data_IF_520703274309
#
_entry.id   IF_520703274309
#
_cell.length_a   1.000
_cell.length_b   1.000
_cell.length_c   1.000
_cell.angle_alpha   90.00
_cell.angle_beta   90.00
_cell.angle_gamma   90.00
#
_symmetry.space_group_name_H-M   'P 1'
#
loop_
_entity.id
_entity.type
_entity.pdbx_description
1 polymer ?
#
# COMPACT_ATOMS: atom_id res chain seq x y z
N UNK A 1 17.65 -13.26 -13.95
CA UNK A 1 17.47 -12.60 -13.04
C UNK A 1 16.45 -12.62 -12.09
N UNK A 2 17.18 -12.42 -10.50
CA UNK A 2 16.76 -12.89 -9.44
C UNK A 2 15.79 -11.50 -8.70
N UNK A 3 14.95 -11.62 -7.99
CA UNK A 3 14.07 -10.61 -7.21
C UNK A 3 15.01 -10.05 -6.51
N UNK A 4 15.81 -10.76 -5.78
CA UNK A 4 16.74 -9.46 -5.22
C UNK A 4 17.56 -8.53 -6.13
N UNK A 5 17.57 -9.08 -7.21
CA UNK A 5 18.74 -7.97 -8.37
C UNK A 5 17.30 -6.36 -8.58
N UNK A 6 16.31 -6.76 -8.61
CA UNK A 6 15.09 -5.76 -8.72
C UNK A 6 15.64 -4.77 -8.28
N UNK A 7 16.40 -5.08 -6.90
CA UNK A 7 16.12 -4.19 -5.78
C UNK A 7 17.94 -3.38 -5.92
N UNK A 8 18.30 -3.41 -6.74
CA UNK A 8 19.62 -2.50 -7.33
C UNK A 8 19.77 -1.28 -7.02
N UNK A 9 20.68 -0.65 -5.90
CA UNK A 9 21.64 -1.51 -5.91
C UNK A 9 22.11 -2.03 -4.81
N UNK A 10 20.90 -2.39 -4.07
CA UNK A 10 20.89 -2.92 -2.74
C UNK A 10 20.56 -4.12 -2.87
N UNK A 11 21.24 -5.13 -3.30
CA UNK A 11 20.71 -6.50 -3.77
C UNK A 11 21.05 -7.26 -3.10
N UNK A 12 21.92 -7.46 -2.30
CA UNK A 12 22.31 -7.71 -1.54
C UNK A 12 21.70 -7.69 0.24
N UNK A 13 21.68 -6.78 0.12
CA UNK A 13 20.60 -6.22 1.64
C UNK A 13 19.44 -6.70 1.28
N UNK A 14 18.62 -7.00 0.20
CA UNK A 14 17.29 -6.96 -0.52
C UNK A 14 17.14 -9.28 -0.31
N UNK A 15 18.18 -9.52 -0.82
CA UNK A 15 18.30 -11.33 -0.45
C UNK A 15 18.43 -11.33 0.70
N UNK A 16 19.16 -10.94 1.66
CA UNK A 16 19.53 -11.58 2.73
C UNK A 16 17.34 -11.12 3.87
N UNK A 17 17.30 -10.16 3.20
CA UNK A 17 15.51 -9.41 3.99
C UNK A 17 14.95 -10.91 3.06
N UNK A 18 14.60 -11.08 1.94
CA UNK A 18 13.74 -11.57 1.12
C UNK A 18 13.94 -13.49 1.87
N UNK A 19 15.09 -13.68 2.00
CA UNK A 19 15.57 -15.09 2.58
C UNK A 19 15.07 -15.06 4.55
N UNK A 20 14.55 -13.92 4.86
CA UNK A 20 13.96 -13.81 5.89
C UNK A 20 12.78 -13.73 6.09
N UNK A 21 11.77 -13.13 4.99
CA UNK A 21 10.82 -13.02 4.70
C UNK A 21 10.29 -14.46 4.61
N UNK A 22 10.86 -15.39 3.62
CA UNK A 22 10.35 -16.67 3.04
C UNK A 22 10.59 -17.57 4.75
N UNK A 23 11.31 -17.49 5.32
CA UNK A 23 11.40 -18.40 6.93
C UNK A 23 9.97 -18.25 7.25
N UNK A 24 9.35 -17.50 7.21
CA UNK A 24 8.07 -17.09 8.28
C UNK A 24 6.94 -17.07 7.24
N UNK A 25 6.33 -17.44 5.81
CA UNK A 25 5.31 -17.65 5.14
C UNK A 25 4.67 -18.87 5.62
N UNK A 26 4.23 -18.34 6.39
CA UNK A 26 3.06 -19.32 6.39
C UNK A 26 1.37 -19.13 5.83
N UNK A 27 1.46 -17.81 5.41
CA UNK A 27 0.52 -17.16 4.87
C UNK A 27 0.69 -16.54 3.17
N UNK A 28 0.04 -16.54 2.13
CA UNK A 28 0.17 -15.92 0.87
C UNK A 28 -0.63 -14.37 0.94
N UNK A 29 -0.24 -13.71 1.90
CA UNK A 29 -0.80 -12.27 2.17
C UNK A 29 0.04 -11.67 1.53
N UNK A 30 1.39 -11.68 1.43
CA UNK A 30 2.60 -10.92 1.57
C UNK A 30 2.70 -11.03 -0.10
N UNK A 31 1.42 -10.79 -1.06
CA UNK A 31 1.80 -10.91 -2.48
C UNK A 31 2.97 -9.98 -2.66
N UNK A 32 4.21 -10.69 -3.23
CA UNK A 32 5.43 -10.55 -3.89
C UNK A 32 4.96 -9.59 -5.40
N UNK A 33 3.83 -9.67 -5.89
CA UNK A 33 3.77 -8.69 -7.02
C UNK A 33 3.29 -7.53 -6.56
N UNK A 34 2.75 -6.98 -4.89
CA UNK A 34 2.55 -6.05 -4.62
C UNK A 34 3.72 -5.18 -3.61
N UNK A 35 4.31 -6.16 -3.54
CA UNK A 35 6.16 -5.47 -2.66
C UNK A 35 6.86 -4.83 -3.67
N UNK A 36 7.13 -5.77 -5.22
CA UNK A 36 7.55 -5.47 -6.20
C UNK A 36 6.58 -4.04 -7.38
N UNK A 37 5.33 -3.75 -6.67
CA UNK A 37 4.63 -2.92 -7.68
C UNK A 37 5.03 -1.12 -6.39
N UNK A 38 4.95 -1.82 -5.25
CA UNK A 38 5.34 -0.61 -4.07
C UNK A 38 6.87 0.13 -4.64
N UNK A 39 8.07 -0.96 -4.60
CA UNK A 39 9.65 -0.66 -4.79
C UNK A 39 9.47 0.18 -6.53
N UNK A 40 8.73 -0.62 -7.31
CA UNK A 40 8.81 0.41 -8.70
C UNK A 40 7.80 2.30 -8.40
N UNK A 41 7.14 2.37 -7.30
CA UNK A 41 6.66 3.30 -7.34
C UNK A 41 7.64 4.53 -6.31
N UNK A 42 8.12 3.31 -5.34
CA UNK A 42 9.71 4.17 -4.81
C UNK A 42 10.62 4.57 -5.54
N UNK A 43 11.13 3.73 -6.48
CA UNK A 43 11.81 4.18 -7.40
C UNK A 43 11.75 5.19 -8.50
N UNK A 44 10.06 5.63 -8.78
CA UNK A 44 9.50 6.52 -9.61
C UNK A 44 9.92 8.00 -8.52
N UNK A 45 9.51 7.73 -7.37
CA UNK A 45 9.51 8.87 -6.86
C UNK A 45 10.90 9.26 -6.01
N UNK A 46 11.36 8.52 -5.84
CA UNK A 46 12.98 8.63 -4.99
C UNK A 46 13.84 9.15 -6.31
N UNK A 47 13.59 8.92 -7.61
CA UNK A 47 14.75 9.42 -8.69
C UNK A 47 14.33 10.70 -8.73
N UNK A 48 13.19 11.37 -8.92
CA UNK A 48 12.57 13.07 -8.72
C UNK A 48 13.51 13.40 -7.34
N UNK A 49 13.12 12.59 -6.17
CA UNK A 49 12.90 13.47 -4.82
C UNK A 49 13.75 13.08 -3.85
N UNK A 50 14.73 12.28 -4.36
CA UNK A 50 15.83 11.50 -3.55
C UNK A 50 15.65 10.69 -2.56
N UNK A 51 16.00 10.85 -1.58
CA UNK A 51 16.05 9.58 -0.05
C UNK A 51 17.02 8.70 -0.10
N UNK A 52 17.46 8.14 0.89
CA UNK A 52 18.30 7.51 0.73
C UNK A 52 17.76 5.57 0.42
N UNK A 53 18.35 5.33 -0.72
CA UNK A 53 17.98 3.76 -1.42
C UNK A 53 18.19 2.89 -0.22
N UNK A 54 18.99 2.48 0.50
CA UNK A 54 19.18 1.61 1.40
C UNK A 54 17.77 1.53 2.25
N UNK A 55 17.43 2.63 3.06
CA UNK A 55 16.30 2.77 4.05
C UNK A 55 14.96 2.59 3.14
N UNK A 56 14.48 3.10 1.87
CA UNK A 56 13.94 2.31 0.97
C UNK A 56 14.03 1.21 0.87
N UNK A 57 14.73 -0.16 0.60
CA UNK A 57 14.75 -1.00 0.16
C UNK A 57 14.09 -1.71 1.06
N UNK A 58 14.77 -1.34 2.62
CA UNK A 58 14.22 -2.31 3.68
C UNK A 58 13.32 -2.29 3.84
N UNK A 59 12.63 -0.52 3.99
CA UNK A 59 11.27 -0.41 4.57
C UNK A 59 10.22 -1.19 3.31
N UNK A 60 10.74 -1.04 2.02
CA UNK A 60 9.83 -1.70 1.14
C UNK A 60 9.26 -3.33 1.60
N UNK A 61 10.61 -3.83 1.90
CA UNK A 61 10.21 -5.31 1.79
C UNK A 61 9.53 -5.67 2.94
N UNK A 62 9.96 -4.69 4.39
CA UNK A 62 9.53 -5.47 5.08
C UNK A 62 8.21 -4.43 6.23
N UNK A 63 7.47 -3.79 5.37
CA UNK A 63 6.37 -2.40 5.85
C UNK A 63 5.58 -3.56 6.08
N UNK A 64 4.99 -4.94 5.39
CA UNK A 64 3.81 -5.18 5.28
C UNK A 64 4.42 -7.04 5.77
N UNK A 65 5.62 -7.20 6.74
CA UNK A 65 6.02 -8.64 6.80
C UNK A 65 5.27 -9.14 8.10
N UNK A 66 4.40 -8.78 8.78
CA UNK A 66 3.52 -9.30 10.13
C UNK A 66 2.30 -8.89 9.34
N UNK A 67 1.43 -10.64 9.57
CA UNK A 67 0.31 -10.40 8.96
C UNK A 67 -1.02 -10.05 9.95
N UNK A 68 -1.45 -9.55 10.16
CA UNK A 68 -2.83 -8.84 10.51
C UNK A 68 -3.99 -8.90 10.31
N UNK A 69 -5.03 -9.65 10.27
CA UNK A 69 -6.14 -10.41 9.83
C UNK A 69 -7.28 -8.95 10.10
N UNK A 70 -7.83 -8.61 9.02
CA UNK A 70 -8.41 -7.43 8.46
C UNK A 70 -9.62 -7.46 9.72
N UNK A 71 -10.36 -8.21 10.37
CA UNK A 71 -11.76 -8.30 11.46
C UNK A 71 -10.47 -8.34 13.03
N UNK A 72 -8.95 -8.41 13.41
CA UNK A 72 -8.34 -8.09 13.99
C UNK A 72 -8.72 -6.84 14.78
N UNK A 73 -8.65 -6.81 15.85
CA UNK A 73 -8.59 -5.60 17.05
C UNK A 73 -7.17 -5.19 16.96
N UNK A 74 -6.31 -6.39 16.98
CA UNK A 74 -4.89 -5.55 16.44
C UNK A 74 -4.60 -5.00 14.72
N UNK A 75 -5.57 -4.64 14.08
CA UNK A 75 -5.46 -4.28 12.39
C UNK A 75 -4.53 -2.88 13.01
N UNK A 76 -5.00 -1.91 13.71
CA UNK A 76 -4.87 -0.44 13.55
C UNK A 76 -2.87 -0.70 14.32
N UNK A 77 -2.44 -1.80 14.98
CA UNK A 77 -0.75 -2.10 15.15
C UNK A 77 -0.52 -2.34 14.60
N UNK A 78 -1.00 -2.95 12.85
CA UNK A 78 -0.17 -3.98 11.87
C UNK A 78 1.25 -3.53 11.97
N UNK A 79 1.46 -1.93 11.50
CA UNK A 79 2.84 -1.57 11.27
C UNK A 79 3.93 -1.17 12.15
N UNK A 80 2.81 -0.87 13.54
CA UNK A 80 4.03 -0.58 14.35
C UNK A 80 4.43 -2.36 14.93
N UNK A 81 4.01 -3.35 14.44
CA UNK A 81 4.14 -4.66 14.54
C UNK A 81 5.36 -4.97 13.40
N UNK A 82 5.18 -4.82 12.04
CA UNK A 82 5.77 -5.05 11.89
C UNK A 82 7.51 -3.80 11.55
N UNK A 83 6.87 -2.71 12.11
CA UNK A 83 8.49 -2.26 12.39
C UNK A 83 9.36 -2.86 13.63
N UNK A 84 8.66 -3.41 14.57
CA UNK A 84 9.00 -4.16 15.42
C UNK A 84 9.97 -5.35 15.33
N UNK A 85 9.34 -6.21 14.17
CA UNK A 85 9.80 -6.98 13.31
C UNK A 85 11.32 -6.41 12.64
N UNK A 86 10.95 -5.63 11.46
CA UNK A 86 11.87 -5.12 11.36
C UNK A 86 13.24 -4.85 11.98
N UNK A 87 13.19 -4.36 13.19
CA UNK A 87 13.72 -3.80 13.78
C UNK A 87 15.00 -4.99 14.18
N UNK A 88 14.20 -6.13 14.99
CA UNK A 88 14.76 -7.61 15.21
C UNK A 88 15.89 -8.15 13.87
N UNK A 89 15.52 -7.95 12.76
CA UNK A 89 15.61 -8.20 11.48
C UNK A 89 17.36 -7.44 10.74
N UNK A 90 17.39 -6.41 11.14
CA UNK A 90 18.31 -5.68 10.82
C UNK A 90 19.50 -5.22 11.76
N UNK A 91 18.34 -5.61 12.94
CA UNK A 91 20.02 -5.90 14.03
C UNK A 91 20.40 -7.01 13.79
N UNK A 92 19.88 -8.30 13.24
CA UNK A 92 20.82 -9.82 13.19
C UNK A 92 21.26 -9.62 11.82
N UNK A 93 21.25 -8.49 11.07
CA UNK A 93 22.23 -7.92 9.66
C UNK A 93 23.00 -6.86 10.55
N UNK A 94 23.23 -6.67 11.54
CA UNK A 94 23.84 -5.08 12.27
C UNK A 94 24.21 -4.52 11.32
N UNK A 95 22.88 -3.97 10.63
CA UNK A 95 22.74 -2.48 10.30
C UNK A 95 22.74 -1.70 11.44
N UNK A 96 23.35 -0.29 11.30
CA UNK A 96 23.28 0.85 11.81
C UNK A 96 22.14 1.20 12.54
N UNK A 97 22.34 1.44 13.57
CA UNK A 97 21.05 2.06 14.64
C UNK A 97 20.25 3.00 14.07
N UNK A 98 20.79 4.24 13.82
CA UNK A 98 20.19 5.58 12.42
C UNK A 98 19.32 4.77 11.70
N UNK A 99 20.15 3.99 10.78
CA UNK A 99 19.61 3.01 10.05
C UNK A 99 18.15 2.68 9.88
N UNK A 100 18.01 1.53 11.35
CA UNK A 100 17.26 0.95 11.80
C UNK A 100 16.04 1.53 12.12
N UNK A 101 16.66 2.99 12.72
CA UNK A 101 15.38 3.97 13.63
C UNK A 101 14.40 4.63 12.28
N UNK A 102 15.57 4.55 10.61
CA UNK A 102 14.84 5.63 9.95
C UNK A 102 13.81 4.63 9.16
N UNK A 103 14.24 3.18 9.07
CA UNK A 103 13.64 2.14 8.17
C UNK A 103 12.02 2.09 9.25
N UNK A 104 12.50 1.45 10.52
CA UNK A 104 11.32 1.55 11.67
C UNK A 104 9.99 3.01 11.54
N UNK A 105 10.63 4.18 11.57
CA UNK A 105 9.80 5.29 11.40
C UNK A 105 8.83 5.42 10.11
N UNK A 106 9.69 5.23 8.94
CA UNK A 106 8.97 4.56 7.43
C UNK A 106 7.87 3.62 7.33
N UNK A 107 8.21 2.86 8.04
CA UNK A 107 7.13 1.64 8.07
C UNK A 107 5.80 1.49 9.04
N UNK A 108 6.35 2.48 10.60
CA UNK A 108 5.23 2.57 11.39
C UNK A 108 4.42 4.07 10.49
N UNK A 109 4.76 4.57 9.70
CA UNK A 109 4.09 6.00 9.18
C UNK A 109 3.26 5.57 8.30
N UNK A 110 3.89 4.52 6.72
CA UNK A 110 3.15 3.91 6.08
C UNK A 110 1.49 3.63 6.29
N UNK A 111 1.29 2.98 6.91
CA UNK A 111 0.10 2.49 6.69
C UNK A 111 -1.33 3.88 7.32
N UNK A 112 -2.11 3.87 6.41
CA UNK A 112 -3.26 4.70 6.77
C UNK A 112 -3.72 4.90 7.84
N UNK A 113 -4.12 3.24 8.81
CA UNK A 113 -4.69 2.93 9.67
C UNK A 113 -3.88 3.82 11.37
N UNK A 114 -2.93 3.84 11.38
CA UNK A 114 -1.85 4.11 11.78
C UNK A 114 -1.93 5.41 12.53
N UNK A 115 -2.74 6.43 11.47
CA UNK A 115 -2.88 7.93 11.61
C UNK A 115 -1.12 8.19 12.31
N UNK A 116 -0.35 8.18 11.81
CA UNK A 116 0.92 9.00 11.79
C UNK A 116 1.60 9.68 11.02
N UNK A 117 2.05 11.14 11.12
CA UNK A 117 2.52 11.93 9.94
C UNK A 117 3.86 11.14 9.59
N UNK A 118 3.99 10.69 8.09
CA UNK A 118 5.82 10.63 7.76
C UNK A 118 6.51 11.91 7.96
N UNK A 119 7.68 11.28 8.99
CA UNK A 119 8.58 12.89 9.72
C UNK A 119 9.74 13.16 8.46
N UNK A 120 10.25 12.17 7.67
CA UNK A 120 11.29 11.54 6.74
C UNK A 120 11.03 11.45 5.83
N UNK A 121 12.18 11.80 4.54
CA UNK A 121 11.41 11.84 3.49
C UNK A 121 11.41 10.42 2.92
N UNK A 122 12.18 9.30 3.14
CA UNK A 122 11.83 7.89 2.99
C UNK A 122 10.57 7.81 3.69
N UNK A 123 10.04 8.03 4.41
CA UNK A 123 8.54 8.02 5.00
C UNK A 123 7.66 8.46 4.17
N UNK A 124 7.58 9.44 3.91
CA UNK A 124 6.61 10.46 2.67
C UNK A 124 6.57 9.42 1.84
N UNK A 125 7.86 9.24 0.61
CA UNK A 125 8.40 8.01 -0.15
C UNK A 125 7.25 6.93 -0.17
N UNK A 126 7.79 5.94 1.27
CA UNK A 126 7.14 4.96 1.21
C UNK A 126 5.52 4.89 1.26
N UNK A 127 4.98 6.00 2.36
CA UNK A 127 4.05 6.10 2.25
C UNK A 127 2.99 6.00 0.64
N UNK A 128 3.23 7.22 0.01
CA UNK A 128 2.87 7.49 -1.12
C UNK A 128 2.69 6.32 -2.05
N UNK A 129 4.27 5.52 -2.01
CA UNK A 129 4.57 4.65 -3.20
C UNK A 129 3.10 3.25 -2.67
N UNK A 130 3.25 2.92 -1.39
CA UNK A 130 2.06 1.81 -1.03
C UNK A 130 0.52 2.32 -1.55
N UNK A 131 0.46 3.81 -1.13
CA UNK A 131 -0.90 4.62 -1.25
C UNK A 131 -1.34 4.56 -2.60
N UNK A 132 -0.37 4.50 -3.76
CA UNK A 132 -0.20 4.32 -5.31
C UNK A 132 -0.64 3.20 -5.37
N UNK A 133 -0.71 1.62 -4.88
CA UNK A 133 -0.93 0.62 -5.23
C UNK A 133 -2.83 0.74 -5.17
N UNK A 134 -3.31 1.43 -4.80
CA UNK A 134 -4.59 1.52 -4.45
C UNK A 134 -5.04 2.06 -5.07
N UNK A 135 -4.43 2.79 -6.02
CA UNK A 135 -5.31 3.90 -7.35
C UNK A 135 -4.85 3.17 -8.53
N UNK A 136 -5.33 3.89 -9.53
CA UNK A 136 -5.47 3.34 -10.81
C UNK A 136 -6.33 1.84 -11.39
N UNK A 137 -5.89 0.84 -12.27
CA UNK A 137 -6.27 -0.41 -12.68
C UNK A 137 -6.28 -1.23 -11.57
N UNK A 138 -4.70 -1.11 -10.86
CA UNK A 138 -4.21 -1.95 -9.95
C UNK A 138 -5.65 -1.67 -8.75
N UNK A 139 -6.11 -0.34 -8.24
CA UNK A 139 -6.64 -0.19 -7.29
C UNK A 139 -8.09 -0.97 -7.56
N UNK A 140 -8.55 -0.84 -8.28
CA UNK A 140 -9.52 -1.09 -9.19
C UNK A 140 -9.71 -2.70 -9.16
N UNK A 141 -8.87 -3.29 -9.93
CA UNK A 141 -8.98 -4.99 -9.44
C UNK A 141 -8.49 -5.42 -8.23
N UNK A 142 -7.95 -4.65 -7.42
CA UNK A 142 -8.07 -5.14 -5.87
C UNK A 142 -9.38 -5.32 -5.07
N UNK A 143 -9.87 -3.93 -5.18
CA UNK A 143 -11.37 -3.36 -5.04
C UNK A 143 -11.93 -4.66 -4.96
N UNK A 144 -12.40 -5.35 -6.45
CA UNK A 144 -13.35 -6.28 -6.69
C UNK A 144 -12.96 -7.39 -6.30
N UNK A 145 -11.74 -7.68 -6.54
CA UNK A 145 -10.98 -9.06 -6.05
C UNK A 145 -11.35 -9.36 -4.37
N UNK A 146 -10.99 -8.32 -3.77
CA UNK A 146 -11.19 -7.95 -2.55
C UNK A 146 -12.76 -8.31 -1.71
N UNK A 147 -13.59 -7.75 -2.20
CA UNK A 147 -15.11 -7.37 -2.50
C UNK A 147 -15.34 -8.98 -2.30
N UNK A 148 -15.20 -9.22 -3.67
CA UNK A 148 -15.50 -10.89 -4.12
C UNK A 148 -15.37 -11.90 -3.36
N UNK A 149 -13.55 -12.04 -2.81
CA UNK A 149 -13.44 -12.76 -1.79
C UNK A 149 -14.32 -13.03 -0.34
N UNK A 150 -14.65 -11.70 0.13
CA UNK A 150 -15.77 -11.51 1.47
C UNK A 150 -17.23 -11.77 0.88
N UNK A 151 -17.66 -12.01 -0.23
CA UNK A 151 -18.77 -12.31 -1.10
C UNK A 151 -19.83 -10.83 -0.95
N UNK A 152 -19.30 -9.77 -1.69
CA UNK A 152 -20.05 -8.51 -1.51
C UNK A 152 -20.59 -8.71 -2.68
N UNK A 153 -21.89 -7.97 -3.11
CA UNK A 153 -22.22 -7.50 -4.47
C UNK A 153 -21.45 -6.46 -4.73
N UNK A 154 -21.45 -6.17 -5.89
CA UNK A 154 -20.96 -5.05 -6.73
C UNK A 154 -21.51 -3.90 -6.45
N UNK A 155 -22.79 -4.26 -6.55
CA UNK A 155 -23.24 -2.56 -5.92
C UNK A 155 -24.78 -3.03 -5.27
N UNK A 156 -25.69 -1.80 -4.81
CA UNK A 156 -26.87 -1.95 -4.59
C UNK A 156 -27.41 -1.72 -6.26
N UNK A 157 -28.19 -2.42 -6.51
CA UNK A 157 -29.43 -2.99 -7.92
C UNK A 157 -30.32 -1.58 -7.79
N UNK A 158 -30.93 -1.69 -6.32
CA UNK A 158 -32.01 -0.24 -6.67
C UNK A 158 -31.37 1.34 -6.13
N UNK A 159 -29.96 1.22 -6.04
CA UNK A 159 -29.44 2.59 -5.37
C UNK A 159 -27.92 2.38 -5.86
N UNK A 160 -27.83 2.53 -7.07
CA UNK A 160 -25.97 2.07 -7.11
C UNK A 160 -25.04 3.36 -6.86
N UNK A 161 -25.70 4.61 -6.65
CA UNK A 161 -25.00 5.66 -6.12
C UNK A 161 -24.73 6.02 -4.76
N UNK A 162 -25.93 5.52 -4.22
CA UNK A 162 -25.72 5.68 -2.68
C UNK A 162 -26.85 7.18 -2.61
N UNK A 163 -27.93 7.58 -3.43
CA UNK A 163 -28.59 8.65 -3.55
C UNK A 163 -29.80 9.03 -2.44
N UNK A 164 -30.02 7.58 -2.22
CA UNK A 164 -31.23 7.70 -1.16
C UNK A 164 -30.95 6.97 0.30
N UNK A 165 -29.54 6.71 0.18
CA UNK A 165 -29.20 5.80 1.54
C UNK A 165 -27.72 5.86 1.91
N UNK A 166 -27.22 5.09 2.94
CA UNK A 166 -25.80 6.05 3.39
C UNK A 166 -24.67 4.73 2.76
N UNK A 167 -23.67 5.73 2.43
CA UNK A 167 -22.51 4.37 1.76
C UNK A 167 -22.33 3.58 2.87
N UNK A 168 -22.25 2.24 2.04
CA UNK A 168 -21.60 0.95 2.96
C UNK A 168 -20.41 0.41 2.25
N UNK A 169 -19.30 0.27 2.75
CA UNK A 169 -18.38 -0.49 1.56
C UNK A 169 -18.07 -1.64 2.76
N UNK A 170 -18.91 -1.85 3.51
CA UNK A 170 -19.19 -2.97 4.24
C UNK A 170 -19.45 -4.46 3.31
N UNK A 171 -20.64 -4.00 2.54
CA UNK A 171 -21.87 -4.44 2.01
C UNK A 171 -21.60 -4.47 0.30
N UNK A 172 -21.21 -3.43 -0.14
CA UNK A 172 -20.98 -2.96 -1.57
C UNK A 172 -19.65 -2.62 -1.82
N UNK A 173 -19.12 -3.35 -2.72
CA UNK A 173 -17.93 -2.97 -3.62
C UNK A 173 -17.60 -1.68 -4.10
N UNK A 174 -18.71 -1.09 -4.74
CA UNK A 174 -18.63 0.19 -5.45
C UNK A 174 -18.57 0.83 -4.33
N UNK A 175 -19.50 1.36 -3.42
CA UNK A 175 -19.74 2.23 -2.14
C UNK A 175 -17.84 2.01 -1.50
N UNK A 176 -17.34 1.71 -1.90
CA UNK A 176 -15.88 1.66 -1.50
C UNK A 176 -15.38 2.61 -2.73
N UNK A 177 -15.49 2.90 -3.67
CA UNK A 177 -15.12 4.26 -4.40
C UNK A 177 -15.45 5.56 -3.83
N UNK A 178 -16.35 5.44 -3.05
CA UNK A 178 -16.51 7.06 -2.74
C UNK A 178 -16.07 7.17 -1.35
N UNK A 179 -16.12 6.13 -0.67
CA UNK A 179 -15.68 6.20 1.18
C UNK A 179 -14.36 6.09 1.12
N UNK A 180 -13.72 6.13 -0.02
CA UNK A 180 -12.28 5.64 0.52
C UNK A 180 -11.47 6.14 -0.80
N UNK A 181 -11.48 5.29 -2.07
CA UNK A 181 -10.14 5.69 -3.40
C UNK A 181 -10.12 6.70 -3.94
N UNK A 182 -11.82 7.51 -4.08
CA UNK A 182 -11.87 8.38 -4.45
C UNK A 182 -11.14 10.07 -3.68
N UNK A 183 -11.03 9.13 -2.29
CA UNK A 183 -10.26 10.08 -1.62
C UNK A 183 -9.03 10.69 -1.33
N UNK A 184 -8.57 9.37 -1.71
CA UNK A 184 -6.83 9.08 -1.39
C UNK A 184 -5.87 9.94 -2.05
N UNK A 185 -6.03 10.23 -3.72
CA UNK A 185 -5.45 11.23 -4.33
C UNK A 185 -5.11 12.69 -3.93
N UNK A 186 -5.81 12.79 -2.50
CA UNK A 186 -5.63 14.38 -1.88
C UNK A 186 -4.68 14.02 -0.79
N UNK A 187 -4.25 12.85 -0.50
CA UNK A 187 -3.11 12.78 0.82
C UNK A 187 -2.07 12.55 0.50
N UNK A 188 -1.31 12.80 -0.46
CA UNK A 188 0.05 12.28 -0.93
C UNK A 188 1.01 13.75 -0.68
N UNK A 189 2.20 13.00 -0.25
CA UNK A 189 3.06 13.83 0.75
C UNK A 189 3.99 14.43 -0.13
N UNK A 190 4.69 13.70 -1.11
CA UNK A 190 5.33 14.12 -1.73
C UNK A 190 5.02 14.93 -3.25
N UNK A 191 5.86 15.94 -4.05
CA UNK A 191 5.33 16.37 -5.24
C UNK A 191 4.65 15.06 -6.46
N UNK A 192 6.10 14.32 -6.22
CA UNK A 192 6.32 13.23 -7.54
C UNK A 192 5.15 12.12 -7.03
N UNK A 193 4.62 12.06 -6.22
CA UNK A 193 3.79 11.22 -5.59
C UNK A 193 2.35 11.70 -5.77
N UNK A 194 2.25 13.06 -5.60
CA UNK A 194 0.79 13.78 -5.83
C UNK A 194 0.59 13.91 -7.32
N UNK A 195 1.63 13.68 -8.29
CA UNK A 195 1.59 13.95 -9.88
C UNK A 195 0.91 12.52 -10.18
N UNK A 196 1.32 11.69 -9.48
CA UNK A 196 1.25 9.71 -10.38
C UNK A 196 -0.41 9.33 -9.63
N UNK A 197 -0.21 10.05 -8.87
CA UNK A 197 -1.50 10.21 -7.79
C UNK A 197 -2.63 10.65 -8.73
N UNK A 198 -2.74 12.06 -9.12
CA UNK A 198 -3.74 12.38 -10.00
C UNK A 198 -4.07 11.80 -11.26
N UNK A 199 -3.26 11.17 -12.26
CA UNK A 199 -3.13 10.25 -12.90
C UNK A 199 -3.69 9.05 -12.76
N UNK A 200 -3.73 8.29 -11.54
CA UNK A 200 -4.08 6.97 -11.52
C UNK A 200 -5.91 7.39 -10.96
N UNK A 201 -5.64 8.67 -10.27
CA UNK A 201 -7.01 8.73 -10.05
C UNK A 201 -7.92 9.18 -11.22
N UNK A 202 -7.57 9.44 -12.10
CA UNK A 202 -8.56 9.84 -13.76
C UNK A 202 -8.81 8.69 -13.90
N UNK A 203 -8.13 7.95 -13.63
CA UNK A 203 -8.52 6.16 -14.03
C UNK A 203 -9.37 5.53 -13.83
N UNK A 204 -9.55 6.08 -11.89
CA UNK A 204 -10.33 5.66 -10.97
C UNK A 204 -11.71 6.42 -11.51
N UNK A 205 -11.75 7.60 -11.74
CA UNK A 205 -13.08 8.49 -12.28
C UNK A 205 -14.00 8.09 -13.47
N UNK A 206 -12.45 7.50 -14.47
CA UNK A 206 -13.41 7.05 -15.46
C UNK A 206 -13.62 5.84 -15.55
N UNK A 207 -13.41 4.65 -14.68
CA UNK A 207 -14.40 3.29 -14.39
C UNK A 207 -14.96 3.53 -13.43
N UNK A 208 -15.25 4.50 -13.20
CA UNK A 208 -16.54 4.62 -11.88
C UNK A 208 -17.68 5.29 -12.67
N UNK A 209 -17.41 6.41 -13.16
CA UNK A 209 -18.48 7.03 -14.11
C UNK A 209 -19.23 6.35 -15.28
N UNK A 210 -18.16 5.48 -15.97
CA UNK A 210 -18.51 4.08 -16.99
C UNK A 210 -19.12 3.21 -16.61
N UNK A 211 -18.54 2.59 -15.04
CA UNK A 211 -19.45 1.37 -14.13
C UNK A 211 -21.11 2.09 -14.44
N UNK A 212 -21.45 3.09 -13.36
CA UNK A 212 -22.52 4.06 -13.18
C UNK A 212 -23.22 4.20 -14.27
N UNK A 213 -22.91 4.51 -15.31
CA UNK A 213 -23.51 4.49 -16.81
C UNK A 213 -24.04 3.44 -17.48
N UNK A 214 -23.54 2.26 -16.97
CA UNK A 214 -24.07 1.20 -17.53
C UNK A 214 -25.40 -0.18 -16.45
N UNK A 215 -24.97 0.61 -15.18
CA UNK A 215 -25.91 -0.25 -14.24
C UNK A 215 -27.10 0.62 -14.06
N UNK A 216 -27.17 2.46 -13.97
CA UNK A 216 -28.23 3.44 -13.70
C UNK A 216 -29.55 2.98 -14.39
N UNK A 217 -30.19 2.89 -14.11
CA UNK A 217 -31.63 2.19 -14.79
C UNK A 217 -32.00 4.05 -15.42
N UNK A 218 -32.10 4.03 -16.75
CA UNK A 218 -32.61 5.33 -17.47
C UNK A 218 -33.87 5.77 -17.26
#
# INVERSE_FOLDING_TARGET
MTIAELFAPNQTLAGHLLALLDNQATDTAHDLAHLLRVWQNVRKISAVEGGNLTVLTAATLLHDCVHVPKDSPDRANASRLAATAAKAALTKLNRPEQEIAAVRHAIEAHSFSANLSPKTLEARILQDADRLDALGHIGIARCFAVSGALGRPLYDPLDPQADARDLDDTNFALDHFSTKLLQLAGQFQTETGRILARERHAVLMQFYEGFLNEVTLS
#
